data_IF_375047235751
#
_entry.id   IF_375047235751
#
_cell.length_a   1.000
_cell.length_b   1.000
_cell.length_c   1.000
_cell.angle_alpha   90.00
_cell.angle_beta   90.00
_cell.angle_gamma   90.00
#
_symmetry.space_group_name_H-M   'P 1'
#
loop_
_entity.id
_entity.type
_entity.pdbx_description
1 polymer ?
#
# COMPACT_ATOMS: atom_id res chain seq x y z
N UNK A 1 3.87 6.37 41.93
CA UNK A 1 5.04 5.54 41.17
C UNK A 1 5.62 5.30 42.46
N UNK A 2 6.11 4.08 42.23
CA UNK A 2 6.59 3.30 43.01
C UNK A 2 8.32 4.06 42.99
N UNK A 3 8.97 4.42 42.31
CA UNK A 3 10.56 4.73 42.07
C UNK A 3 10.34 6.32 41.18
N UNK A 4 9.64 7.44 41.61
CA UNK A 4 9.87 8.28 40.28
C UNK A 4 11.31 9.06 40.59
N UNK A 5 11.58 9.61 39.27
CA UNK A 5 12.98 10.61 39.14
C UNK A 5 12.53 10.91 40.26
N UNK A 6 13.69 11.70 41.21
CA UNK A 6 13.79 12.71 41.98
C UNK A 6 13.99 14.01 41.46
N UNK A 7 13.78 15.19 41.87
CA UNK A 7 13.95 16.58 41.25
C UNK A 7 15.53 16.71 41.25
N UNK A 8 16.39 16.57 42.26
CA UNK A 8 17.74 16.66 42.45
C UNK A 8 18.46 15.91 41.27
N UNK A 9 18.24 14.39 40.85
CA UNK A 9 18.53 13.70 39.47
C UNK A 9 17.91 14.86 38.27
N UNK A 10 17.20 15.04 38.16
CA UNK A 10 16.51 15.69 36.87
C UNK A 10 17.50 17.33 36.87
N UNK A 11 17.88 17.86 38.16
CA UNK A 11 18.80 19.00 38.20
C UNK A 11 19.97 18.92 37.58
N UNK A 12 20.79 17.64 38.46
CA UNK A 12 21.47 17.31 37.85
C UNK A 12 22.13 16.78 36.33
N UNK A 13 20.96 16.87 35.80
CA UNK A 13 20.68 15.99 33.96
C UNK A 13 20.55 17.54 33.56
N UNK A 14 20.17 18.62 34.05
CA UNK A 14 19.98 19.70 33.59
C UNK A 14 21.36 20.12 33.58
N UNK A 15 21.74 20.56 34.44
CA UNK A 15 23.58 20.85 35.02
C UNK A 15 24.30 20.47 33.80
N UNK A 16 24.35 18.86 33.45
CA UNK A 16 25.14 18.29 32.89
C UNK A 16 24.89 18.34 31.30
N UNK A 17 23.46 18.39 31.43
CA UNK A 17 23.22 18.62 30.06
C UNK A 17 23.49 20.03 28.84
N UNK A 18 23.60 21.18 30.07
CA UNK A 18 23.67 22.50 29.54
C UNK A 18 24.92 22.93 29.53
N UNK A 19 26.13 22.04 30.82
CA UNK A 19 27.66 22.26 30.41
C UNK A 19 28.13 21.44 29.44
N UNK A 20 27.50 20.25 28.13
CA UNK A 20 27.80 19.85 27.51
C UNK A 20 27.68 20.86 26.32
N UNK A 21 29.15 21.13 25.42
CA UNK A 21 29.44 21.97 24.31
C UNK A 21 28.68 21.73 23.33
N UNK A 22 29.16 19.88 23.16
CA UNK A 22 28.63 19.07 21.92
C UNK A 22 26.02 19.23 22.02
N UNK A 23 26.01 19.02 22.92
CA UNK A 23 24.43 18.92 23.44
C UNK A 23 23.75 20.41 23.11
N UNK A 24 24.78 21.76 23.16
CA UNK A 24 24.34 22.83 23.27
C UNK A 24 24.29 23.76 21.64
N UNK A 25 25.14 23.01 21.17
CA UNK A 25 25.74 23.06 19.31
C UNK A 25 24.38 21.98 18.72
N UNK A 26 24.51 21.18 18.73
CA UNK A 26 23.40 20.40 18.13
C UNK A 26 22.08 20.90 18.47
N UNK A 27 21.84 21.35 19.85
CA UNK A 27 20.58 21.79 20.46
C UNK A 27 20.13 23.20 19.44
N UNK A 28 21.10 23.43 19.52
CA UNK A 28 20.66 25.02 18.63
C UNK A 28 20.38 24.95 17.23
N UNK A 29 21.56 23.87 16.41
CA UNK A 29 21.43 23.93 15.26
C UNK A 29 20.31 22.83 14.84
N UNK A 30 19.55 21.98 15.81
CA UNK A 30 18.64 21.37 15.48
C UNK A 30 16.72 22.21 15.74
N UNK A 31 17.36 22.78 16.43
CA UNK A 31 15.88 23.87 17.28
C UNK A 31 15.33 24.83 15.99
N UNK A 32 16.03 25.09 14.61
CA UNK A 32 15.34 25.53 13.85
C UNK A 32 15.24 24.77 12.43
N UNK A 33 16.07 24.01 12.22
CA UNK A 33 16.13 22.94 11.31
C UNK A 33 16.06 21.64 11.15
N UNK A 34 15.64 20.81 10.18
CA UNK A 34 15.62 19.60 10.31
C UNK A 34 16.87 18.81 10.47
N UNK A 35 16.91 17.82 11.83
CA UNK A 35 17.87 17.05 12.05
C UNK A 35 18.59 16.00 10.93
N UNK A 36 17.93 15.79 10.04
CA UNK A 36 18.34 14.67 8.71
C UNK A 36 19.36 15.17 7.97
N UNK A 37 19.28 16.65 7.87
CA UNK A 37 20.13 18.28 7.37
C UNK A 37 21.07 18.36 8.24
N UNK A 38 20.99 18.52 9.38
CA UNK A 38 21.99 18.53 9.87
C UNK A 38 23.28 17.47 10.13
N UNK A 39 22.18 16.14 10.36
CA UNK A 39 23.33 15.32 10.53
C UNK A 39 24.28 14.90 9.20
N UNK A 40 23.87 15.59 8.32
CA UNK A 40 24.11 15.04 6.97
C UNK A 40 25.79 15.02 6.96
N UNK A 41 26.38 13.81 6.39
CA UNK A 41 28.41 13.96 6.53
C UNK A 41 28.83 14.31 5.16
N UNK A 42 29.26 15.26 5.06
CA UNK A 42 29.91 16.07 3.88
C UNK A 42 30.83 14.83 3.44
N UNK A 43 31.57 14.39 3.85
CA UNK A 43 32.69 13.63 3.23
C UNK A 43 31.75 12.50 2.74
N UNK A 44 31.01 11.31 3.12
CA UNK A 44 30.48 10.70 2.74
C UNK A 44 29.37 11.07 1.02
N UNK A 45 28.56 12.02 1.29
CA UNK A 45 27.85 12.71 0.44
C UNK A 45 28.55 12.87 -0.86
N UNK A 46 29.59 13.73 -0.63
CA UNK A 46 30.23 13.61 -1.86
C UNK A 46 31.24 12.96 -2.93
N UNK A 47 30.78 11.81 -1.82
CA UNK A 47 31.32 10.15 -2.89
C UNK A 47 30.28 9.49 -3.51
N UNK A 48 29.02 10.02 -2.94
CA UNK A 48 27.63 9.50 -3.77
C UNK A 48 27.66 9.44 -5.25
N UNK A 49 28.32 8.11 -6.49
CA UNK A 49 28.28 8.23 -8.19
C UNK A 49 27.31 8.02 -8.42
N UNK A 50 26.05 8.47 -8.97
CA UNK A 50 25.24 7.91 -9.88
C UNK A 50 25.39 7.40 -11.13
N UNK A 51 26.60 7.35 -11.54
CA UNK A 51 27.29 6.48 -13.12
C UNK A 51 27.36 4.96 -12.83
N UNK A 52 26.90 4.24 -13.59
CA UNK A 52 26.72 3.06 -13.16
C UNK A 52 27.09 2.24 -15.07
N UNK A 53 27.97 1.26 -14.82
CA UNK A 53 28.56 0.44 -16.21
C UNK A 53 27.54 -0.27 -16.79
N UNK A 54 26.84 -0.67 -16.53
CA UNK A 54 25.75 -1.64 -16.91
C UNK A 54 23.87 -0.62 -16.41
N UNK A 55 23.27 -1.09 -17.62
CA UNK A 55 21.96 0.37 -17.28
C UNK A 55 20.87 -0.59 -18.16
N UNK A 56 20.07 -0.78 -17.18
CA UNK A 56 18.85 -1.93 -17.85
C UNK A 56 18.14 -0.79 -19.13
N UNK A 57 17.86 -0.94 -20.34
CA UNK A 57 17.43 -0.47 -21.44
C UNK A 57 15.91 -0.17 -20.92
N UNK A 58 15.38 0.48 -21.81
CA UNK A 58 13.93 1.30 -21.80
C UNK A 58 13.19 1.50 -20.75
N UNK A 59 13.72 2.51 -20.27
CA UNK A 59 13.66 3.08 -18.81
C UNK A 59 12.23 4.13 -19.09
N UNK A 60 11.85 4.43 -17.90
CA UNK A 60 10.81 5.87 -18.18
C UNK A 60 10.63 6.36 -17.12
N UNK A 61 9.69 7.76 -17.49
CA UNK A 61 9.46 8.73 -16.56
C UNK A 61 9.20 7.88 -14.72
N UNK A 62 9.85 8.38 -13.86
CA UNK A 62 9.76 8.23 -12.52
C UNK A 62 8.12 7.95 -12.15
N UNK A 63 7.44 7.22 -11.52
CA UNK A 63 6.26 6.79 -10.93
C UNK A 63 6.17 7.41 -9.47
N UNK A 64 5.05 7.96 -8.82
CA UNK A 64 4.84 8.50 -7.24
C UNK A 64 3.68 8.36 -6.66
N UNK A 65 4.02 6.89 -5.90
CA UNK A 65 3.01 6.50 -5.17
C UNK A 65 1.88 7.42 -4.05
N UNK A 66 2.84 8.86 -4.00
CA UNK A 66 2.66 9.66 -2.95
C UNK A 66 2.26 9.11 -1.06
N UNK A 67 1.24 9.81 -0.80
CA UNK A 67 0.56 9.59 1.00
C UNK A 67 0.03 8.11 1.02
N UNK A 68 1.01 6.94 0.30
CA UNK A 68 -0.10 5.32 0.11
C UNK A 68 1.19 4.52 0.50
N UNK A 69 1.05 3.39 0.91
CA UNK A 69 2.07 2.45 1.45
C UNK A 69 2.58 1.68 -0.03
N UNK A 70 2.04 1.85 -0.88
CA UNK A 70 1.42 1.56 -2.21
C UNK A 70 3.29 0.87 -2.89
N UNK A 71 4.48 1.11 -2.29
CA UNK A 71 5.52 1.00 -2.56
C UNK A 71 6.15 -0.63 -3.73
N UNK A 72 5.66 -1.85 -2.49
CA UNK A 72 5.16 -2.59 -3.21
C UNK A 72 4.37 -3.23 -4.92
N UNK A 73 3.65 -2.63 -4.76
CA UNK A 73 2.42 -1.97 -6.37
C UNK A 73 3.43 -1.48 -7.50
N UNK A 74 3.36 -0.58 -7.11
CA UNK A 74 4.49 0.33 -7.77
C UNK A 74 5.95 -0.08 -8.59
N UNK A 75 6.69 -0.81 -7.58
CA UNK A 75 7.93 -1.59 -7.77
C UNK A 75 7.53 -2.65 -9.12
N UNK A 76 6.44 -3.54 -8.75
CA UNK A 76 6.01 -4.64 -9.44
C UNK A 76 5.67 -4.29 -10.53
N UNK A 77 4.74 -3.46 -10.63
CA UNK A 77 4.18 -2.87 -12.10
C UNK A 77 5.62 -1.70 -13.22
N UNK A 78 6.14 -1.42 -12.24
CA UNK A 78 7.88 -0.36 -13.02
C UNK A 78 8.68 -1.71 -13.52
N UNK A 79 8.61 -3.07 -13.52
CA UNK A 79 9.11 -3.69 -14.09
C UNK A 79 8.56 -4.46 -14.95
N UNK A 80 7.15 -4.39 -15.02
CA UNK A 80 6.34 -4.95 -16.34
C UNK A 80 6.62 -3.62 -17.25
N UNK A 81 6.12 -2.72 -16.58
CA UNK A 81 6.38 -1.56 -18.09
C UNK A 81 7.70 -1.26 -19.06
N UNK A 82 8.69 -1.07 -18.40
CA UNK A 82 9.83 -1.95 -19.12
C UNK A 82 9.78 -2.50 -19.73
N UNK A 83 9.41 -4.04 -20.02
CA UNK A 83 8.96 -5.17 -20.80
C UNK A 83 8.14 -4.64 -22.40
N UNK A 84 6.44 -3.95 -21.89
CA UNK A 84 6.01 -3.28 -22.42
C UNK A 84 6.50 -2.00 -23.41
N UNK A 85 7.04 -1.50 -22.55
CA UNK A 85 7.59 -0.34 -23.38
C UNK A 85 9.17 -1.01 -24.28
N UNK A 86 9.65 -2.07 -24.28
CA UNK A 86 10.50 -2.12 -25.16
C UNK A 86 9.96 -3.11 -26.19
N UNK A 87 8.71 -3.82 -25.95
CA UNK A 87 7.96 -4.67 -26.82
C UNK A 87 7.06 -3.46 -27.77
N UNK A 88 6.54 -2.66 -27.28
CA UNK A 88 6.03 -1.41 -28.29
C UNK A 88 6.21 -0.03 -28.60
N UNK A 89 8.04 -0.29 -27.99
CA UNK A 89 8.85 1.33 -28.17
C UNK A 89 8.12 2.42 -27.72
N UNK A 90 7.23 2.06 -26.89
CA UNK A 90 6.81 3.51 -25.88
C UNK A 90 7.75 4.15 -25.28
N UNK A 91 7.59 6.06 -25.16
CA UNK A 91 8.70 6.54 -24.17
C UNK A 91 7.78 6.88 -22.75
N UNK A 92 6.77 6.53 -22.52
CA UNK A 92 6.13 6.86 -21.10
C UNK A 92 4.43 5.89 -21.73
N UNK A 93 4.83 5.33 -20.18
CA UNK A 93 3.53 4.01 -20.03
C UNK A 93 3.37 4.01 -18.75
N UNK A 94 2.04 3.80 -17.93
CA UNK A 94 2.11 3.25 -16.76
C UNK A 94 0.92 2.07 -16.50
N UNK A 95 0.87 0.92 -15.81
CA UNK A 95 -0.44 0.30 -15.33
C UNK A 95 -1.03 0.98 -14.02
N UNK A 96 -1.87 0.46 -14.50
CA UNK A 96 -3.13 1.30 -13.29
C UNK A 96 -2.44 0.94 -11.71
N UNK A 97 -1.50 1.50 -10.73
CA UNK A 97 -1.48 1.51 -9.64
C UNK A 97 -2.55 1.35 -8.30
N UNK A 98 -3.94 1.88 -9.20
CA UNK A 98 -5.43 2.08 -8.14
C UNK A 98 -5.76 0.98 -8.61
N UNK A 99 -5.86 0.46 -9.59
CA UNK A 99 -6.51 -0.94 -10.02
C UNK A 99 -5.80 -1.83 -9.35
N UNK A 100 -5.08 -2.19 -8.92
CA UNK A 100 -4.13 -3.18 -8.28
C UNK A 100 -4.31 -2.94 -6.68
N UNK A 101 -3.99 -1.42 -6.11
CA UNK A 101 -4.72 -1.41 -5.12
C UNK A 101 -6.28 -1.76 -4.46
N UNK A 102 -7.25 -1.92 -5.63
CA UNK A 102 -8.66 -1.81 -5.46
C UNK A 102 -8.68 -3.64 -4.85
N UNK A 103 -8.31 -4.13 -5.78
CA UNK A 103 -8.46 -5.83 -5.44
C UNK A 103 -7.30 -6.47 -4.49
N UNK A 104 -6.44 -5.56 -4.44
CA UNK A 104 -5.54 -6.16 -2.98
C UNK A 104 -6.15 -5.76 -1.64
N UNK A 105 -7.38 -4.48 -1.97
CA UNK A 105 -8.24 -4.06 -0.30
C UNK A 105 -9.22 -5.15 -0.23
N UNK A 106 -9.98 -5.45 -1.59
CA UNK A 106 -10.61 -6.42 -1.23
C UNK A 106 -10.51 -7.70 -1.16
N UNK A 107 -9.41 -8.09 -1.07
CA UNK A 107 -8.69 -9.68 -1.13
C UNK A 107 -8.28 -9.56 0.33
N UNK A 108 -7.42 -8.64 1.07
CA UNK A 108 -7.01 -8.38 2.45
C UNK A 108 -8.33 -8.31 3.21
N UNK A 109 -9.53 -7.81 2.68
CA UNK A 109 -10.70 -7.75 3.64
C UNK A 109 -11.26 -9.17 3.60
N UNK A 110 -11.28 -9.54 2.53
CA UNK A 110 -11.72 -11.01 2.56
C UNK A 110 -11.09 -12.21 3.25
N UNK A 111 -9.62 -12.22 3.22
CA UNK A 111 -8.77 -12.84 4.07
C UNK A 111 -8.84 -12.39 5.76
N UNK A 112 -9.00 -11.47 5.82
CA UNK A 112 -9.51 -11.11 7.30
C UNK A 112 -10.66 -11.53 7.68
N UNK A 113 -11.40 -11.44 7.21
CA UNK A 113 -12.76 -12.08 7.50
C UNK A 113 -12.49 -13.21 7.84
N UNK A 114 -11.96 -14.16 7.10
CA UNK A 114 -11.65 -16.11 6.75
C UNK A 114 -10.92 -16.18 8.06
N UNK A 115 -9.94 -15.16 8.20
CA UNK A 115 -8.94 -15.28 9.71
C UNK A 115 -9.79 -15.28 11.14
N UNK A 116 -10.90 -14.05 10.77
CA UNK A 116 -11.79 -14.40 12.00
C UNK A 116 -12.63 -15.11 12.44
N UNK A 117 -13.08 -16.17 11.17
CA UNK A 117 -14.27 -16.96 11.58
C UNK A 117 -13.20 -18.25 12.00
N UNK A 118 -12.46 -18.69 11.23
CA UNK A 118 -10.83 -19.11 11.24
C UNK A 118 -10.70 -19.27 13.11
N UNK A 119 -10.64 -18.10 13.43
CA UNK A 119 -10.52 -17.68 15.06
C UNK A 119 -11.30 -17.46 16.19
N UNK A 120 -12.53 -17.98 15.61
CA UNK A 120 -14.00 -17.07 16.47
C UNK A 120 -13.74 -18.37 18.00
N UNK A 121 -13.08 -18.93 17.83
CA UNK A 121 -13.07 -19.69 19.20
C UNK A 121 -11.92 -19.12 20.11
N UNK A 122 -10.90 -18.56 19.91
CA UNK A 122 -10.38 -17.68 20.49
C UNK A 122 -10.43 -16.63 21.54
N UNK A 123 -10.22 -16.43 22.34
CA UNK A 123 -10.51 -14.74 23.11
C UNK A 123 -10.00 -13.59 22.36
N UNK A 124 -11.50 -12.66 22.54
CA UNK A 124 -11.62 -11.86 21.89
C UNK A 124 -9.99 -10.73 22.33
N UNK A 125 -9.37 -11.03 22.91
CA UNK A 125 -7.98 -10.11 23.92
C UNK A 125 -6.90 -11.02 23.39
N UNK A 126 -7.00 -11.93 23.07
CA UNK A 126 -5.81 -12.92 22.48
C UNK A 126 -5.08 -11.91 21.69
N UNK A 127 -3.64 -11.93 21.82
CA UNK A 127 -2.49 -11.45 21.06
C UNK A 127 -2.87 -11.58 19.56
N UNK A 128 -3.39 -13.07 19.68
CA UNK A 128 -3.67 -13.01 17.71
C UNK A 128 -4.92 -12.28 17.16
N UNK A 129 -6.02 -12.17 17.68
CA UNK A 129 -7.18 -11.34 17.59
C UNK A 129 -6.88 -9.96 17.82
N UNK A 130 -6.10 -9.25 18.85
CA UNK A 130 -5.89 -8.14 18.77
C UNK A 130 -4.66 -7.56 17.84
N UNK A 131 -3.77 -8.38 17.33
CA UNK A 131 -3.03 -8.53 16.16
C UNK A 131 -3.80 -8.26 14.65
N UNK A 132 -4.87 -9.51 14.07
CA UNK A 132 -5.62 -8.96 13.29
C UNK A 132 -6.28 -7.76 13.32
N UNK A 133 -6.70 -7.43 14.28
CA UNK A 133 -7.60 -6.37 14.37
C UNK A 133 -7.17 -4.91 14.30
N UNK A 134 -5.66 -4.88 14.28
CA UNK A 134 -4.77 -3.94 14.24
C UNK A 134 -4.65 -3.06 13.31
N UNK A 135 -4.54 -3.67 12.18
CA UNK A 135 -4.43 -3.13 11.13
C UNK A 135 -5.02 -3.92 9.46
N UNK A 136 -6.25 -4.81 9.48
CA UNK A 136 -6.48 -5.77 8.71
C UNK A 136 -6.06 -5.32 7.04
N UNK A 137 -5.98 -4.17 6.62
CA UNK A 137 -6.29 -3.75 5.19
C UNK A 137 -4.97 -2.81 4.79
N UNK A 138 -3.93 -2.76 5.73
CA UNK A 138 -2.46 -1.95 5.64
C UNK A 138 -2.65 -1.91 3.89
N UNK A 139 -1.86 -0.51 3.60
CA UNK A 139 -1.17 -1.23 1.99
C UNK A 139 -0.46 -1.47 1.63
N UNK A 140 0.38 -1.83 2.12
CA UNK A 140 1.87 -2.61 2.36
C UNK A 140 1.46 -4.78 1.97
N UNK A 141 2.02 -4.75 0.78
CA UNK A 141 2.48 -6.48 0.73
C UNK A 141 3.49 -6.85 0.40
N UNK A 142 3.61 -8.01 -0.02
CA UNK A 142 4.54 -8.84 -0.75
C UNK A 142 4.64 -9.06 -1.82
N UNK A 143 5.75 -10.16 -2.35
CA UNK A 143 5.36 -10.48 -3.89
C UNK A 143 4.62 -11.64 -4.15
N UNK A 144 4.39 -12.58 -3.63
CA UNK A 144 3.26 -13.94 -3.54
C UNK A 144 1.88 -13.28 -3.41
N UNK A 145 1.86 -12.03 -2.61
CA UNK A 145 0.05 -11.22 -2.81
C UNK A 145 0.11 -10.78 -4.34
N UNK A 146 1.25 -10.42 -4.81
CA UNK A 146 1.59 -9.18 -5.68
C UNK A 146 0.81 -10.23 -7.07
N UNK A 147 1.96 -10.95 -7.02
CA UNK A 147 1.85 -12.59 -8.23
C UNK A 147 0.42 -12.92 -8.10
N UNK A 148 -0.26 -13.29 -6.96
CA UNK A 148 -1.65 -13.80 -6.71
C UNK A 148 -2.65 -12.72 -7.33
N UNK A 149 -2.22 -11.59 -7.20
CA UNK A 149 -3.37 -10.49 -7.98
C UNK A 149 -2.88 -10.36 -9.19
N UNK A 150 -1.96 -10.18 -9.99
CA UNK A 150 -1.63 -9.97 -11.32
C UNK A 150 -2.51 -11.41 -11.98
N UNK A 151 -1.98 -12.68 -11.53
CA UNK A 151 -2.32 -13.44 -12.11
C UNK A 151 -4.20 -13.82 -12.07
N UNK A 152 -4.67 -13.64 -11.09
CA UNK A 152 -6.08 -13.50 -10.53
C UNK A 152 -6.91 -12.10 -11.83
N UNK A 153 -6.82 -11.13 -11.70
CA UNK A 153 -6.77 -9.77 -11.87
C UNK A 153 -6.26 -9.36 -13.04
N UNK A 154 -5.40 -9.50 -13.67
CA UNK A 154 -4.33 -8.87 -14.58
C UNK A 154 -4.25 -7.62 -14.41
N UNK A 155 -3.79 -7.22 -15.13
CA UNK A 155 -3.20 -5.08 -14.93
C UNK A 155 -4.32 -4.57 -15.76
N UNK A 156 -4.38 -3.50 -16.20
CA UNK A 156 -4.91 -2.41 -16.61
C UNK A 156 -3.67 -1.06 -16.82
N UNK A 157 -3.91 0.09 -18.11
CA UNK A 157 -3.25 1.20 -18.14
C UNK A 157 -3.92 2.20 -17.45
N UNK A 158 -2.59 2.84 -17.45
CA UNK A 158 -3.44 3.74 -16.21
C UNK A 158 -4.37 4.52 -16.61
N UNK A 159 -4.51 4.85 -17.88
CA UNK A 159 -6.02 5.93 -18.26
C UNK A 159 -6.91 4.94 -17.59
N UNK A 160 -6.88 3.22 -17.57
CA UNK A 160 -8.67 2.98 -17.43
C UNK A 160 -8.78 3.06 -16.30
N UNK A 161 -8.32 3.24 -15.47
CA UNK A 161 -8.26 3.61 -14.13
C UNK A 161 -7.57 4.67 -13.63
N UNK A 162 -7.46 5.81 -13.58
CA UNK A 162 -6.36 6.81 -13.08
C UNK A 162 -6.81 6.52 -11.60
N UNK A 163 -5.64 7.57 -10.75
CA UNK A 163 -5.75 8.02 -9.55
C UNK A 163 -6.40 8.58 -9.02
N UNK A 164 -7.25 7.87 -8.09
CA UNK A 164 -8.20 8.65 -7.01
C UNK A 164 -7.78 10.00 -6.16
N UNK A 165 -7.93 10.40 -5.33
CA UNK A 165 -7.75 11.26 -3.85
C UNK A 165 -7.55 10.47 -3.05
N UNK A 166 -8.25 9.24 -3.20
CA UNK A 166 -7.62 8.11 -2.09
C UNK A 166 -6.70 7.53 -1.87
N UNK A 167 -6.33 7.19 -3.28
CA UNK A 167 -5.48 6.13 -4.01
C UNK A 167 -4.33 6.90 -3.98
N UNK A 168 -3.86 7.90 -3.88
CA UNK A 168 -2.96 8.93 -3.46
C UNK A 168 -2.90 9.40 -1.79
N UNK A 169 -4.34 9.20 -1.76
CA UNK A 169 -3.76 9.57 0.27
C UNK A 169 -4.77 8.52 1.26
N UNK A 170 -4.37 7.10 1.33
CA UNK A 170 -5.06 6.14 1.49
C UNK A 170 -5.71 6.10 3.29
N UNK A 171 -4.85 6.68 4.07
CA UNK A 171 -5.31 6.63 5.39
C UNK A 171 -6.95 6.86 6.28
N UNK A 172 -7.60 8.01 5.09
CA UNK A 172 -8.95 8.26 5.62
C UNK A 172 -9.94 6.68 4.76
N UNK A 173 -9.56 6.96 3.56
CA UNK A 173 -9.91 5.25 3.35
C UNK A 173 -9.79 3.79 4.24
N UNK A 174 -8.87 3.87 4.46
CA UNK A 174 -8.22 2.58 5.44
C UNK A 174 -8.73 3.09 6.64
N UNK A 175 -8.81 4.29 7.10
CA UNK A 175 -9.97 4.05 8.53
C UNK A 175 -10.71 3.83 8.51
N UNK A 176 -11.66 4.08 7.15
CA UNK A 176 -13.09 3.89 7.42
C UNK A 176 -13.61 2.27 7.55
N UNK A 177 -12.31 1.90 6.27
CA UNK A 177 -13.02 0.09 5.66
C UNK A 177 -12.58 -0.93 7.11
N UNK A 178 -11.59 -0.31 7.60
CA UNK A 178 -10.85 -1.02 9.00
C UNK A 178 -12.07 -0.76 9.92
N UNK A 179 -12.72 0.22 10.47
CA UNK A 179 -13.55 0.36 11.27
C UNK A 179 -14.63 -0.49 10.89
N UNK A 180 -15.38 -0.66 9.63
CA UNK A 180 -16.41 -1.78 8.82
C UNK A 180 -16.06 -2.98 9.20
N UNK A 181 -14.55 -3.42 9.18
CA UNK A 181 -14.12 -4.84 9.28
C UNK A 181 -13.80 -5.05 10.84
N UNK A 182 -13.63 -4.54 11.30
CA UNK A 182 -14.06 -4.81 12.88
C UNK A 182 -15.59 -5.12 13.46
N UNK A 183 -16.26 -4.39 13.17
CA UNK A 183 -17.77 -4.63 13.06
C UNK A 183 -18.13 -5.50 12.83
N UNK A 184 -17.44 -5.68 11.54
CA UNK A 184 -18.25 -7.13 10.61
C UNK A 184 -17.39 -8.54 11.70
N UNK A 185 -16.14 -8.10 11.83
CA UNK A 185 -15.11 -8.97 12.87
C UNK A 185 -15.86 -9.71 14.20
N UNK A 186 -16.67 -8.66 14.72
CA UNK A 186 -17.43 -8.53 16.13
C UNK A 186 -18.68 -9.70 15.98
N UNK A 187 -19.54 -9.44 14.86
CA UNK A 187 -21.11 -9.76 13.88
C UNK A 187 -20.73 -11.48 13.22
N UNK A 188 -19.04 -11.62 12.93
CA UNK A 188 -18.85 -12.84 12.55
C UNK A 188 -18.79 -13.45 13.63
N UNK A 189 -18.10 -13.79 14.78
CA UNK A 189 -17.58 -14.26 15.66
C UNK A 189 -18.83 -14.62 16.66
N UNK A 190 -20.06 -13.42 17.22
CA UNK A 190 -21.08 -13.89 17.66
C UNK A 190 -21.92 -14.71 17.08
N UNK A 191 -22.02 -14.65 15.73
CA UNK A 191 -22.63 -15.51 14.59
C UNK A 191 -21.95 -17.31 15.22
N UNK A 192 -20.98 -17.59 14.99
CA UNK A 192 -20.24 -18.65 15.19
C UNK A 192 -20.21 -18.84 16.58
N UNK A 193 -20.51 -18.14 17.57
CA UNK A 193 -20.41 -18.68 18.96
C UNK A 193 -21.87 -18.82 19.03
N UNK A 194 -22.73 -18.18 18.20
CA UNK A 194 -24.46 -18.90 18.60
C UNK A 194 -24.19 -19.97 18.21
N UNK A 195 -23.75 -20.77 16.93
CA UNK A 195 -23.69 -22.38 16.55
C UNK A 195 -24.43 -21.73 15.17
N UNK A 196 -24.14 -20.60 14.23
CA UNK A 196 -24.76 -20.38 13.40
C UNK A 196 -23.95 -21.62 12.09
N UNK A 197 -24.60 -22.08 11.10
CA UNK A 197 -24.09 -22.95 10.20
C UNK A 197 -23.25 -22.39 9.41
N UNK A 198 -22.14 -22.98 8.83
CA UNK A 198 -20.98 -22.69 8.05
C UNK A 198 -21.69 -21.78 6.85
N UNK A 199 -22.64 -22.45 6.08
CA UNK A 199 -23.32 -22.07 5.28
C UNK A 199 -23.85 -20.48 5.22
N UNK A 200 -24.49 -20.09 6.80
CA UNK A 200 -24.87 -18.46 6.96
C UNK A 200 -23.81 -17.96 7.48
N UNK A 201 -22.99 -18.26 8.12
CA UNK A 201 -21.66 -17.43 8.32
C UNK A 201 -20.81 -17.10 6.96
N UNK A 202 -21.01 -17.85 5.99
CA UNK A 202 -20.60 -17.44 4.88
C UNK A 202 -21.48 -16.51 4.00
N UNK A 203 -22.65 -16.75 4.03
CA UNK A 203 -23.40 -15.54 3.72
C UNK A 203 -22.99 -14.15 3.86
N UNK A 204 -23.35 -14.52 5.42
CA UNK A 204 -23.02 -13.10 5.64
C UNK A 204 -21.72 -12.11 5.43
N UNK A 205 -20.61 -13.27 5.57
CA UNK A 205 -18.94 -13.12 4.99
C UNK A 205 -19.45 -12.05 3.66
N UNK A 206 -20.39 -12.74 2.71
CA UNK A 206 -20.29 -12.43 1.06
C UNK A 206 -21.02 -10.97 1.39
N UNK A 207 -21.91 -10.89 2.13
CA UNK A 207 -23.28 -9.43 2.23
C UNK A 207 -21.83 -8.21 2.79
N UNK A 208 -20.89 -8.47 4.14
CA UNK A 208 -19.84 -8.04 4.52
C UNK A 208 -18.84 -7.36 3.38
N UNK A 209 -18.63 -8.15 2.21
CA UNK A 209 -17.78 -8.36 1.38
C UNK A 209 -18.37 -6.72 0.33
N UNK A 210 -19.51 -7.52 0.37
CA UNK A 210 -20.49 -6.58 -0.67
C UNK A 210 -20.27 -4.89 -0.61
N UNK A 211 -20.49 -4.63 0.91
CA UNK A 211 -20.36 -3.47 1.86
C UNK A 211 -18.83 -3.05 1.43
N UNK A 212 -17.78 -3.79 1.58
CA UNK A 212 -16.62 -3.04 1.42
C UNK A 212 -16.33 -3.19 0.06
N UNK A 213 -16.77 -3.44 -0.96
CA UNK A 213 -16.69 -3.28 -2.32
C UNK A 213 -16.99 -1.94 -2.79
N UNK A 214 -18.45 -1.83 -2.31
CA UNK A 214 -18.81 -0.67 -2.46
C UNK A 214 -18.70 0.54 -1.89
N UNK A 215 -17.93 0.34 -0.39
CA UNK A 215 -16.75 1.21 -0.43
C UNK A 215 -15.52 1.71 -1.40
N UNK A 216 -15.10 0.23 -1.35
CA UNK A 216 -13.97 0.98 -2.54
C UNK A 216 -13.88 1.55 -3.33
N UNK A 217 -15.25 1.31 -4.11
CA UNK A 217 -15.94 1.84 -5.28
C UNK A 217 -16.08 3.60 -5.59
N UNK A 218 -16.58 3.98 -3.82
CA UNK A 218 -16.77 5.08 -3.63
C UNK A 218 -15.53 5.97 -3.81
N UNK A 219 -14.34 5.14 -2.83
CA UNK A 219 -12.38 5.68 -3.15
C UNK A 219 -11.96 5.59 -3.92
N UNK A 220 -12.33 4.56 -4.93
CA UNK A 220 -10.83 4.24 -6.38
C UNK A 220 -12.19 4.35 -7.62
N UNK A 221 -13.08 4.19 -7.38
CA UNK A 221 -14.02 4.10 -8.98
C UNK A 221 -14.08 2.43 -8.80
N UNK A 222 -14.79 2.31 -10.18
CA UNK A 222 -14.67 0.54 -10.52
C UNK A 222 -13.89 0.07 -11.49
N UNK A 223 -13.19 -1.01 -11.39
CA UNK A 223 -12.98 -1.66 -12.14
C UNK A 223 -13.17 -1.88 -13.68
N UNK A 224 -12.52 -1.39 -14.44
CA UNK A 224 -12.63 -2.31 -16.17
C UNK A 224 -12.94 -3.22 -16.23
N UNK A 225 -14.05 -3.97 -16.63
CA UNK A 225 -13.36 -5.28 -17.57
C UNK A 225 -13.64 -5.69 -18.57
N UNK A 226 -13.39 -4.64 -19.04
CA UNK A 226 -12.83 -4.29 -20.96
C UNK A 226 -12.54 -3.09 -21.21
N UNK A 227 -11.68 -2.74 -22.08
CA UNK A 227 -11.26 -1.09 -22.50
C UNK A 227 -10.76 -1.53 -23.56
N UNK A 228 -10.33 -0.55 -24.27
CA UNK A 228 -9.82 -0.50 -25.69
C UNK A 228 -8.25 0.97 -25.77
N UNK A 229 -7.14 -0.12 -26.23
CA UNK A 229 -5.99 0.77 -25.63
C UNK A 229 -5.47 1.29 -26.66
N UNK A 230 -5.02 2.30 -26.95
CA UNK A 230 -4.39 3.20 -27.70
C UNK A 230 -3.66 3.74 -27.16
N UNK A 231 -2.44 4.08 -27.97
CA UNK A 231 -1.11 4.88 -27.69
C UNK A 231 -0.07 4.94 -28.82
N UNK A 232 0.99 5.96 -29.06
CA UNK A 232 1.44 5.98 -30.14
C UNK A 232 3.23 5.56 -29.78
N UNK A 233 4.01 5.09 -30.49
CA UNK A 233 5.11 4.93 -30.07
C UNK A 233 6.00 5.99 -30.47
N UNK A 234 7.51 5.64 -30.15
CA UNK A 234 8.48 7.02 -30.12
C UNK A 234 8.54 7.44 -31.63
N UNK A 235 8.10 6.68 -32.83
CA UNK A 235 7.57 7.09 -34.00
C UNK A 235 6.77 7.59 -34.37
N UNK A 236 5.86 7.70 -33.95
CA UNK A 236 4.83 8.32 -33.72
C UNK A 236 3.88 7.46 -34.55
N UNK A 237 4.17 5.94 -34.63
CA UNK A 237 2.76 5.54 -35.05
C UNK A 237 1.57 4.88 -34.35
N UNK A 238 0.38 5.13 -35.10
CA UNK A 238 -0.58 4.52 -34.44
C UNK A 238 -0.83 3.43 -33.58
N UNK A 239 -1.16 2.87 -32.50
CA UNK A 239 -0.89 1.64 -32.15
C UNK A 239 -2.33 1.27 -31.10
N UNK A 240 -3.66 0.84 -31.56
CA UNK A 240 -4.61 0.34 -31.07
C UNK A 240 -5.03 -1.10 -30.84
N UNK A 241 -5.51 -1.88 -29.25
CA UNK A 241 -5.94 -2.75 -29.43
C UNK A 241 -7.58 -2.53 -28.62
N UNK A 242 -8.16 -3.66 -29.20
CA UNK A 242 -9.66 -3.24 -29.06
C UNK A 242 -10.09 -4.60 -28.17
N UNK A 243 -11.44 -4.76 -27.56
CA UNK A 243 -11.93 -5.75 -26.93
C UNK A 243 -10.80 -6.21 -26.13
N UNK A 244 -9.88 -5.66 -24.88
CA UNK A 244 -9.11 -6.47 -24.19
C UNK A 244 -9.52 -6.13 -22.90
N UNK A 245 -9.68 -7.50 -22.02
CA UNK A 245 -9.41 -7.58 -20.59
C UNK A 245 -8.27 -7.12 -19.55
N UNK A 246 -8.71 -6.80 -18.63
CA UNK A 246 -7.21 -6.53 -17.65
C UNK A 246 -6.29 -8.06 -17.50
N UNK A 247 -6.66 -9.45 -17.86
CA UNK A 247 -6.85 -10.64 -17.96
C UNK A 247 -5.47 -10.86 -19.15
N UNK A 248 -6.38 -10.49 -20.30
CA UNK A 248 -6.20 -10.48 -21.50
C UNK A 248 -4.71 -9.58 -22.15
N UNK A 249 -4.97 -8.71 -21.41
CA UNK A 249 -3.67 -7.66 -21.68
C UNK A 249 -2.64 -7.52 -20.54
N UNK A 250 -2.72 -8.38 -19.94
CA UNK A 250 -1.62 -9.01 -18.80
C UNK A 250 -1.29 -10.24 -20.00
N UNK A 251 -2.04 -11.44 -20.10
CA UNK A 251 -1.46 -12.31 -21.36
C UNK A 251 -0.70 -11.93 -22.26
N UNK A 252 -1.54 -11.19 -22.95
CA UNK A 252 -1.05 -10.83 -24.60
C UNK A 252 0.39 -9.73 -24.63
N UNK A 253 0.07 -8.75 -24.02
CA UNK A 253 0.85 -7.44 -24.03
C UNK A 253 2.00 -7.29 -23.00
#
# INVERSE_FOLDING_TARGET
MRNPIDLKTIESFNKKANEDGHVRSARNSTFRNNLIEVAMDWDQFRKIDHSFSDLVSGEMPTTNQRSSGRCWGFAGLNLFRIHLGRKYNLKDFQFSQSYFMFWDKLEKSNYFLESIIETADKNWNSRLIMHLLSNPIQDGGQWDMWVNLVDKYGVVPQSEMPESYSSSNSRYMNRLITRKLRENAMLLRKSVNKGSSASDVQHQKTDMLEEVYKMLTIHLGTPPNSFNWQTRDKKKNFLRFEGLTPTSFYEEH
#
